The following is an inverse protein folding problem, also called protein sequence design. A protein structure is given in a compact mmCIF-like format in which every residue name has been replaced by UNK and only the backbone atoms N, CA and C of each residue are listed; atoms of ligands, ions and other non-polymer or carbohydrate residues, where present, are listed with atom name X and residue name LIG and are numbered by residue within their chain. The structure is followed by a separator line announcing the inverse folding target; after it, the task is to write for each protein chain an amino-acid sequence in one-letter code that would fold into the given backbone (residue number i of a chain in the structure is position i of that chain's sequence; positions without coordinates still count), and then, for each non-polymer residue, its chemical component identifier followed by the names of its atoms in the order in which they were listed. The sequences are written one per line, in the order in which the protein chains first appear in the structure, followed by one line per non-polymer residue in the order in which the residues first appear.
data_IF_675977649203
#
_entry.id   IF_675977649203
#
_cell.length_a   1.000
_cell.length_b   1.000
_cell.length_c   1.000
_cell.angle_alpha   90.00
_cell.angle_beta   90.00
_cell.angle_gamma   90.00
#
_symmetry.space_group_name_H-M   'P 1'
#
loop_
_entity.id
_entity.type
_entity.pdbx_description
1 polymer ?
#
# COMPACT_ATOMS: atom_id res chain seq x y z
N UNK A 1 11.05 -1.54 -7.92
CA UNK A 1 10.04 -0.12 -7.28
C UNK A 1 9.51 0.48 -6.35
N UNK A 2 9.77 2.00 -6.36
CA UNK A 2 9.88 2.88 -5.78
C UNK A 2 8.75 3.83 -5.00
N UNK A 3 8.15 3.34 -3.99
CA UNK A 3 6.73 4.36 -3.84
C UNK A 3 7.20 5.76 -3.61
N UNK A 4 6.59 6.12 -4.26
CA UNK A 4 6.00 8.11 -3.78
C UNK A 4 5.73 8.66 -2.88
N UNK A 5 4.20 7.76 -2.55
CA UNK A 5 2.88 8.79 -1.99
C UNK A 5 2.19 7.31 -1.51
N UNK A 6 1.78 7.86 -0.64
CA UNK A 6 0.58 6.51 -0.04
C UNK A 6 -0.62 7.82 0.24
N UNK A 7 -2.10 7.71 -0.19
CA UNK A 7 -3.14 8.48 0.31
C UNK A 7 -4.39 7.74 0.70
N UNK A 8 -5.10 8.35 1.76
CA UNK A 8 -6.74 7.15 1.55
C UNK A 8 -7.87 6.96 0.62
N UNK A 9 -8.13 6.63 0.36
CA UNK A 9 -9.22 6.98 -0.57
C UNK A 9 -10.46 7.89 -0.63
N UNK A 10 -11.13 8.52 -0.72
CA UNK A 10 -12.06 9.41 -0.04
C UNK A 10 -13.71 9.15 -0.14
N UNK A 11 -13.78 7.75 -0.97
CA UNK A 11 -14.63 6.75 -0.76
C UNK A 11 -14.78 5.77 0.17
N UNK A 12 -13.93 5.04 0.19
CA UNK A 12 -13.41 3.75 0.56
C UNK A 12 -12.29 3.79 2.03
N UNK A 13 -12.87 3.92 3.25
CA UNK A 13 -12.13 3.85 4.45
C UNK A 13 -11.21 2.80 4.56
N UNK A 14 -10.18 2.76 4.86
CA UNK A 14 -9.17 1.80 4.71
C UNK A 14 -8.57 1.17 3.20
N UNK A 15 -8.81 2.05 2.01
CA UNK A 15 -8.32 1.66 1.27
C UNK A 15 -7.11 2.86 0.75
N UNK A 16 -6.45 2.15 0.12
CA UNK A 16 -5.08 3.02 -0.05
C UNK A 16 -4.76 3.54 -1.10
N UNK A 17 -4.34 4.77 -1.68
CA UNK A 17 -3.50 4.81 -3.49
C UNK A 17 -2.00 4.64 -2.92
N UNK A 18 -1.67 3.78 -3.61
CA UNK A 18 -0.13 4.21 -3.09
C UNK A 18 0.67 4.19 -5.03
N UNK A 19 1.00 5.51 -4.77
CA UNK A 19 1.90 6.39 -6.28
C UNK A 19 3.20 5.95 -6.46
N UNK A 20 3.70 5.02 -7.20
CA UNK A 20 5.28 5.03 -7.62
C UNK A 20 5.94 5.81 -8.28
N UNK A 21 7.17 6.04 -8.33
CA UNK A 21 7.92 7.23 -8.88
C UNK A 21 7.88 7.32 -10.48
N UNK A 22 7.64 6.29 -10.81
CA UNK A 22 6.85 5.51 -12.30
C UNK A 22 5.73 5.98 -12.72
N UNK A 23 4.96 6.83 -11.99
CA UNK A 23 3.35 7.40 -12.10
C UNK A 23 2.41 6.36 -12.07
N UNK A 24 2.97 5.21 -12.36
CA UNK A 24 1.87 4.09 -11.65
C UNK A 24 1.09 4.25 -10.46
N UNK A 25 -0.38 4.17 -10.17
CA UNK A 25 -0.70 4.20 -8.87
C UNK A 25 -1.16 2.94 -9.04
N UNK A 26 -1.18 2.05 -7.89
CA UNK A 26 -1.97 1.15 -7.29
C UNK A 26 -2.38 0.86 -5.66
N UNK A 27 -3.85 -0.02 -6.23
CA UNK A 27 -4.61 0.03 -4.41
C UNK A 27 -4.10 -0.80 -3.79
N UNK A 28 -3.89 -0.42 -2.54
CA UNK A 28 -3.47 -1.50 -1.24
C UNK A 28 -4.18 -0.67 -0.07
N UNK A 29 -4.17 -2.35 0.65
CA UNK A 29 -4.43 -1.80 1.95
C UNK A 29 -4.24 -2.06 3.23
N UNK A 30 -4.40 -1.62 4.10
CA UNK A 30 -3.33 -2.04 5.51
C UNK A 30 -3.32 -3.40 5.63
N UNK A 31 -2.31 -3.99 6.07
CA UNK A 31 -2.38 -5.08 6.30
C UNK A 31 -2.25 -5.58 8.20
N UNK A 32 -2.84 -6.30 8.26
CA UNK A 32 -3.56 -6.26 9.66
C UNK A 32 -2.71 -7.61 10.20
N UNK A 33 -1.88 -7.99 9.53
CA UNK A 33 -0.48 -9.16 10.01
C UNK A 33 0.34 -9.06 9.33
N UNK A 34 1.39 -8.04 9.65
CA UNK A 34 2.69 -7.32 9.18
C UNK A 34 3.54 -8.74 9.25
N UNK A 35 4.31 -8.87 7.95
CA UNK A 35 5.13 -9.74 7.56
C UNK A 35 4.00 -11.25 7.19
N UNK A 36 3.36 -11.25 7.03
CA UNK A 36 2.89 -12.49 6.66
C UNK A 36 2.57 -11.91 4.98
N UNK A 37 2.97 -13.13 3.80
CA UNK A 37 2.36 -12.64 2.71
C UNK A 37 1.44 -13.86 2.43
N UNK A 38 0.51 -13.66 1.90
CA UNK A 38 -0.46 -14.75 1.99
C UNK A 38 -0.71 -15.40 0.06
N UNK A 39 0.03 -14.76 -1.10
CA UNK A 39 0.35 -14.81 -1.90
C UNK A 39 1.61 -14.60 -2.58
N UNK A 40 2.61 -13.74 -1.92
CA UNK A 40 3.46 -13.54 -2.24
C UNK A 40 3.33 -11.74 -3.40
N UNK A 41 2.65 -11.01 -2.68
CA UNK A 41 1.87 -9.81 -2.80
C UNK A 41 3.15 -8.83 -2.24
N UNK A 42 3.54 -8.00 -3.03
CA UNK A 42 4.60 -7.16 -2.86
C UNK A 42 3.69 -5.98 -1.45
N UNK A 43 4.96 -6.60 -0.16
CA UNK A 43 4.51 -5.56 0.95
C UNK A 43 5.06 -3.90 0.56
N UNK A 44 4.55 -3.21 0.95
CA UNK A 44 4.99 -1.52 1.26
C UNK A 44 4.73 -1.23 2.35
N UNK A 45 6.07 -0.84 2.65
CA UNK A 45 5.82 -0.34 4.44
C UNK A 45 6.17 1.26 4.23
N UNK A 46 4.97 1.94 4.45
CA UNK A 46 5.16 3.73 4.54
C UNK A 46 4.73 4.28 5.92
N UNK A 47 5.29 4.46 6.35
CA UNK A 47 5.18 5.71 7.69
C UNK A 47 5.19 4.94 8.75
N UNK A 48 5.93 3.53 8.59
CA UNK A 48 5.49 2.55 10.12
C UNK A 48 4.61 1.91 9.67
N UNK A 49 3.60 1.79 8.41
CA UNK A 49 2.20 1.12 8.45
C UNK A 49 2.66 0.05 7.42
N UNK A 50 2.37 -0.92 7.55
CA UNK A 50 2.71 -1.78 6.08
C UNK A 50 1.56 -2.22 5.57
N UNK A 51 1.85 -1.96 4.53
CA UNK A 51 0.75 -2.02 2.80
C UNK A 51 0.61 -3.46 2.31
N UNK A 52 -0.39 -4.04 1.74
CA UNK A 52 -0.73 -5.05 0.82
C UNK A 52 -1.83 -4.88 -0.39
#
# INVERSE_FOLDING_TARGET
MSLKTIYEDEKFKGVYWCEFDDGSRKLATINLTPGFQVYGEQLVNYGGVEFR
#
